data_IF_634889729727
#
_entry.id   IF_634889729727
#
_cell.length_a   1.000
_cell.length_b   1.000
_cell.length_c   1.000
_cell.angle_alpha   90.00
_cell.angle_beta   90.00
_cell.angle_gamma   90.00
#
_symmetry.space_group_name_H-M   'P 1'
#
loop_
_entity.id
_entity.type
_entity.pdbx_description
1 polymer ?
#
# COMPACT_ATOMS: atom_id res chain seq x y z
N UNK A 1 32.84 5.59 -6.54
CA UNK A 1 31.64 5.39 -6.73
C UNK A 1 31.02 5.05 -8.29
N UNK A 2 30.56 3.88 -8.79
CA UNK A 2 30.27 3.45 -10.07
C UNK A 2 28.86 3.57 -9.47
N UNK A 3 27.89 4.01 -11.18
CA UNK A 3 26.79 3.83 -11.28
C UNK A 3 25.92 2.79 -10.15
N UNK A 4 26.94 1.64 -10.68
CA UNK A 4 26.65 0.01 -10.54
C UNK A 4 26.65 -0.16 -9.22
N UNK A 5 27.41 0.39 -8.64
CA UNK A 5 27.92 0.14 -7.16
C UNK A 5 26.74 0.97 -6.25
N UNK A 6 26.45 2.27 -6.47
CA UNK A 6 25.44 2.54 -5.89
C UNK A 6 23.95 2.42 -5.95
N UNK A 7 23.60 2.08 -7.24
CA UNK A 7 22.15 1.36 -7.39
C UNK A 7 22.58 -0.39 -6.64
N UNK A 8 23.05 -0.97 -6.43
CA UNK A 8 23.51 -2.03 -5.44
C UNK A 8 23.60 -1.91 -3.77
N UNK A 9 23.94 -0.93 -3.76
CA UNK A 9 24.02 -0.74 -2.21
C UNK A 9 22.56 0.01 -1.63
N UNK A 10 21.82 0.72 -2.61
CA UNK A 10 20.57 0.73 -2.39
C UNK A 10 19.95 -0.17 -2.34
N UNK A 11 19.72 -1.23 -3.50
CA UNK A 11 18.76 -2.37 -3.45
C UNK A 11 19.08 -3.40 -1.97
N UNK A 12 20.07 -3.18 -2.09
CA UNK A 12 20.80 -4.22 -0.57
C UNK A 12 20.14 -3.39 1.05
N UNK A 13 20.01 -2.49 1.00
CA UNK A 13 20.12 -1.31 2.12
C UNK A 13 18.92 -1.91 3.22
N UNK A 14 19.19 -1.84 4.28
CA UNK A 14 17.98 -2.28 5.18
C UNK A 14 16.67 -1.50 5.08
N UNK A 15 17.09 -0.05 4.45
CA UNK A 15 15.57 0.70 4.23
C UNK A 15 14.89 0.10 3.37
N UNK A 16 15.43 0.19 1.64
CA UNK A 16 14.84 -0.61 1.03
C UNK A 16 13.68 -2.13 1.62
N UNK A 17 14.71 -2.93 2.00
CA UNK A 17 13.61 -3.83 2.66
C UNK A 17 12.70 -3.38 3.07
N UNK A 18 12.83 -2.33 4.01
CA UNK A 18 11.42 -2.10 4.80
C UNK A 18 10.24 -1.28 4.06
N UNK A 19 10.81 -0.21 2.99
CA UNK A 19 9.91 -0.05 1.78
C UNK A 19 9.21 -0.89 1.06
N UNK A 20 10.14 -1.92 0.50
CA UNK A 20 9.30 -2.93 -0.17
C UNK A 20 8.63 -3.94 0.94
N UNK A 21 8.40 -4.09 2.11
CA UNK A 21 8.05 -4.64 2.84
C UNK A 21 6.57 -4.52 3.72
N UNK A 22 7.14 -2.96 3.27
CA UNK A 22 5.78 -1.91 3.87
C UNK A 22 4.73 -1.89 2.59
N UNK A 23 5.32 -1.76 1.09
CA UNK A 23 4.62 -1.80 0.01
C UNK A 23 4.02 -3.13 -0.21
N UNK A 24 4.61 -4.00 -0.12
CA UNK A 24 3.96 -5.21 0.08
C UNK A 24 2.58 -5.51 0.53
N UNK A 25 2.92 -5.12 1.81
CA UNK A 25 2.01 -4.95 3.26
C UNK A 25 0.74 -5.00 2.90
N UNK A 26 0.73 -3.69 2.23
CA UNK A 26 -0.44 -2.96 2.14
C UNK A 26 -0.96 -3.11 0.79
N UNK A 27 -0.07 -3.69 -0.01
CA UNK A 27 -0.57 -4.20 -1.52
C UNK A 27 -1.47 -5.64 -1.36
N UNK A 28 -1.25 -6.03 -0.53
CA UNK A 28 -1.78 -7.47 -0.23
C UNK A 28 -2.77 -7.18 0.77
N UNK A 29 -3.12 -6.30 1.76
CA UNK A 29 -4.44 -5.90 2.26
C UNK A 29 -5.69 -5.09 0.74
N UNK A 30 -5.30 -4.57 0.14
CA UNK A 30 -5.52 -4.38 -1.00
C UNK A 30 -5.97 -5.20 -2.27
N UNK A 31 -5.52 -6.91 -2.44
CA UNK A 31 -5.75 -7.70 -2.91
C UNK A 31 -6.86 -8.44 -2.70
N UNK A 32 -6.67 -8.11 -1.17
CA UNK A 32 -7.98 -9.16 -0.23
C UNK A 32 -8.96 -8.19 -0.35
N UNK A 33 -8.68 -6.90 -0.54
CA UNK A 33 -10.16 -5.92 -0.90
C UNK A 33 -11.10 -6.44 -1.93
N UNK A 34 -10.04 -6.69 -3.22
CA UNK A 34 -10.12 -7.18 -4.28
C UNK A 34 -11.09 -8.64 -4.50
N UNK A 35 -10.84 -9.55 -3.72
CA UNK A 35 -11.48 -10.75 -3.34
C UNK A 35 -12.54 -10.60 -3.03
N UNK A 36 -12.95 -9.82 -2.17
CA UNK A 36 -13.46 -9.53 -1.38
C UNK A 36 -15.12 -9.22 -2.05
N UNK A 37 -14.69 -7.90 -3.02
CA UNK A 37 -15.35 -7.35 -4.23
C UNK A 37 -15.55 -8.65 -5.57
N UNK A 38 -14.55 -9.15 -5.36
CA UNK A 38 -14.94 -10.67 -6.78
C UNK A 38 -15.51 -11.53 -6.32
N UNK A 39 -15.84 -11.78 -4.86
CA UNK A 39 -17.04 -12.35 -4.07
C UNK A 39 -18.16 -12.33 -4.41
N UNK A 40 -18.34 -10.82 -4.88
CA UNK A 40 -19.94 -10.51 -4.93
C UNK A 40 -20.20 -9.64 -3.33
N UNK A 41 -19.67 -9.88 -2.08
CA UNK A 41 -20.05 -9.36 -1.29
C UNK A 41 -19.42 -7.64 -0.57
N UNK A 42 -18.67 -7.25 -1.47
CA UNK A 42 -18.28 -6.17 -1.03
C UNK A 42 -18.79 -5.40 -0.29
N UNK A 43 -20.14 -4.71 -1.07
CA UNK A 43 -21.38 -4.11 0.06
C UNK A 43 -21.34 -4.46 1.06
N UNK A 44 -21.74 -5.17 1.15
CA UNK A 44 -21.53 -6.06 2.67
C UNK A 44 -20.76 -5.78 4.01
N UNK A 45 -19.24 -6.11 3.28
CA UNK A 45 -18.59 -5.55 4.03
C UNK A 45 -18.16 -4.04 4.46
N UNK A 46 -18.38 -3.25 3.71
CA UNK A 46 -18.50 -2.14 3.68
C UNK A 46 -19.58 -1.52 4.57
N UNK A 47 -20.86 -1.92 4.08
CA UNK A 47 -21.91 -1.90 5.28
C UNK A 47 -21.86 -1.94 6.74
N UNK A 48 -20.89 -3.32 7.05
CA UNK A 48 -20.64 -3.43 8.35
C UNK A 48 -19.43 -2.88 8.83
N UNK A 49 -18.20 -2.60 7.81
CA UNK A 49 -16.63 -1.59 8.79
C UNK A 49 -17.20 -0.05 8.80
N UNK A 50 -17.82 0.42 7.67
CA UNK A 50 -17.48 2.11 8.11
C UNK A 50 -18.67 2.14 9.00
N UNK A 51 -20.14 2.06 9.93
CA UNK A 51 -20.21 2.27 10.89
C UNK A 51 -19.43 2.18 11.79
N UNK A 52 -18.46 1.29 12.38
CA UNK A 52 -17.51 1.56 12.52
C UNK A 52 -16.63 2.45 13.10
N UNK A 53 -16.49 3.22 12.05
CA UNK A 53 -15.76 4.59 11.58
C UNK A 53 -16.33 5.69 11.79
N UNK A 54 -17.83 5.51 12.32
CA UNK A 54 -18.72 6.70 12.42
C UNK A 54 -18.91 7.06 10.81
N UNK A 55 -18.58 6.17 9.71
CA UNK A 55 -18.65 6.89 8.21
C UNK A 55 -20.67 6.50 8.10
N UNK A 56 -21.41 7.23 7.12
CA UNK A 56 -22.50 6.90 5.99
C UNK A 56 -22.00 7.26 4.94
N UNK A 57 -21.92 6.33 3.96
CA UNK A 57 -21.41 6.23 2.57
C UNK A 57 -22.83 6.05 1.44
N UNK A 58 -23.04 7.43 1.09
CA UNK A 58 -23.88 7.37 -0.11
C UNK A 58 -23.24 6.48 -1.39
N UNK A 59 -22.57 6.11 -1.52
CA UNK A 59 -21.53 5.66 -2.93
C UNK A 59 -21.38 3.51 -2.30
N UNK A 60 -21.74 3.21 -3.78
CA UNK A 60 -22.32 1.21 -3.40
C UNK A 60 -20.81 1.09 -4.33
N UNK A 61 -20.26 -0.46 -3.94
CA UNK A 61 -19.31 -0.98 -4.83
C UNK A 61 -19.80 -1.25 -6.14
N UNK A 62 -18.68 -0.88 -6.91
CA UNK A 62 -18.98 -1.44 -8.11
C UNK A 62 -18.60 -3.30 -8.27
N UNK A 63 -19.19 -3.57 -9.47
CA UNK A 63 -18.81 -4.53 -10.04
C UNK A 63 -17.15 -4.91 -10.21
N UNK A 64 -17.07 -6.00 -9.94
CA UNK A 64 -15.68 -6.67 -10.22
C UNK A 64 -14.45 -6.16 -11.23
N UNK A 65 -13.68 -5.76 -12.09
CA UNK A 65 -12.86 -5.94 -12.83
C UNK A 65 -11.55 -5.46 -12.59
N UNK A 66 -10.87 -7.06 -13.24
CA UNK A 66 -9.55 -7.55 -13.37
C UNK A 66 -8.56 -6.59 -13.29
N UNK A 67 -8.71 -5.64 -14.08
CA UNK A 67 -8.37 -3.78 -14.45
C UNK A 67 -8.02 -3.46 -13.06
N UNK A 68 -8.94 -3.05 -12.61
CA UNK A 68 -8.89 -1.90 -11.50
C UNK A 68 -8.67 -2.50 -10.36
N UNK A 69 -8.23 -3.81 -10.17
CA UNK A 69 -7.84 -4.81 -9.38
C UNK A 69 -6.17 -4.81 -9.16
N UNK A 70 -5.75 -4.74 -10.28
CA UNK A 70 -4.94 -5.12 -10.77
C UNK A 70 -4.06 -3.72 -10.86
N UNK A 71 -4.66 -2.59 -11.03
CA UNK A 71 -3.94 -0.98 -11.04
C UNK A 71 -4.54 -0.68 -9.47
N UNK A 72 -5.23 -1.21 -8.68
CA UNK A 72 -5.38 -0.94 -7.29
C UNK A 72 -4.18 -1.54 -6.18
N UNK A 73 -3.55 -2.63 -6.18
CA UNK A 73 -2.76 -3.49 -6.03
C UNK A 73 -0.76 -2.63 -6.31
N UNK A 74 -1.04 -2.59 -7.56
CA UNK A 74 0.14 -1.85 -8.14
C UNK A 74 -0.06 -0.32 -7.98
N UNK A 75 -0.97 0.45 -7.85
CA UNK A 75 -0.37 1.58 -7.15
C UNK A 75 -0.92 1.44 -5.28
N UNK A 76 -1.02 1.08 -5.03
CA UNK A 76 -0.77 0.82 -3.49
C UNK A 76 -0.01 0.16 -2.81
N UNK A 77 0.69 -0.60 -3.43
CA UNK A 77 2.43 -0.90 -3.36
C UNK A 77 3.03 0.28 -3.93
N UNK A 78 3.14 0.93 -5.00
CA UNK A 78 4.39 2.19 -5.19
C UNK A 78 3.72 3.17 -4.06
N UNK A 79 2.39 3.69 -3.75
CA UNK A 79 2.44 4.48 -2.56
C UNK A 79 3.14 4.60 -1.18
N UNK A 80 3.05 2.77 -0.81
CA UNK A 80 3.68 2.50 0.36
C UNK A 80 5.23 2.30 0.13
N UNK A 81 5.86 1.91 -0.84
CA UNK A 81 7.33 2.62 -0.98
C UNK A 81 7.50 3.36 -0.86
N UNK A 82 7.02 4.15 -1.72
CA UNK A 82 7.35 6.29 -1.54
C UNK A 82 7.36 6.78 -0.52
N UNK A 83 5.81 6.27 0.19
CA UNK A 83 5.70 6.65 1.53
C UNK A 83 6.97 6.37 2.86
N UNK A 84 7.11 5.23 3.06
CA UNK A 84 8.17 4.74 3.40
C UNK A 84 9.53 5.23 3.11
N UNK A 85 10.12 5.65 1.89
CA UNK A 85 10.99 6.40 1.74
C UNK A 85 10.84 7.85 2.93
N UNK A 86 9.70 8.51 2.13
CA UNK A 86 9.25 9.94 2.49
C UNK A 86 9.33 10.19 4.21
N UNK A 87 9.19 8.80 4.72
CA UNK A 87 9.42 8.98 6.22
C UNK A 87 10.68 8.52 6.51
N UNK A 88 11.09 7.63 6.31
CA UNK A 88 12.58 7.92 6.27
C UNK A 88 13.63 8.53 6.38
N UNK A 89 13.46 9.21 4.56
CA UNK A 89 13.81 10.93 4.68
C UNK A 89 13.56 11.90 5.59
N UNK A 90 12.23 12.14 6.06
CA UNK A 90 12.18 13.05 7.11
C UNK A 90 12.86 12.88 8.64
N UNK A 91 12.51 11.14 9.27
CA UNK A 91 13.31 10.87 10.13
C UNK A 91 14.77 11.32 9.81
N UNK A 92 15.80 10.85 9.25
CA UNK A 92 17.37 11.54 8.62
C UNK A 92 17.32 13.10 9.15
N UNK A 93 16.33 13.97 8.12
CA UNK A 93 16.75 14.84 8.24
C UNK A 93 16.42 15.57 10.07
N UNK A 94 15.32 15.18 10.05
CA UNK A 94 15.40 15.18 12.05
C UNK A 94 15.88 14.62 12.97
N UNK A 95 17.00 14.25 12.17
CA UNK A 95 18.01 13.76 13.27
C UNK A 95 17.35 12.71 14.72
N UNK A 96 16.15 12.32 14.16
CA UNK A 96 15.56 10.69 15.04
C UNK A 96 16.34 9.84 15.09
N UNK A 97 17.32 9.87 16.15
CA UNK A 97 18.19 8.60 16.67
C UNK A 97 17.39 7.72 16.95
N UNK A 98 17.30 6.37 17.03
CA UNK A 98 16.92 5.04 17.22
C UNK A 98 17.87 5.17 18.84
#
# INVERSE_FOLDING_TARGET
MGFWEWKMKILKSKENKIAVTVGLFIAIIHALWAIVVALGVGQTYLDWIFPLHFVDSMYGVMDFSIMNAALLIVTTFVAGYLATWLFIGLMKIMKVRK
#
